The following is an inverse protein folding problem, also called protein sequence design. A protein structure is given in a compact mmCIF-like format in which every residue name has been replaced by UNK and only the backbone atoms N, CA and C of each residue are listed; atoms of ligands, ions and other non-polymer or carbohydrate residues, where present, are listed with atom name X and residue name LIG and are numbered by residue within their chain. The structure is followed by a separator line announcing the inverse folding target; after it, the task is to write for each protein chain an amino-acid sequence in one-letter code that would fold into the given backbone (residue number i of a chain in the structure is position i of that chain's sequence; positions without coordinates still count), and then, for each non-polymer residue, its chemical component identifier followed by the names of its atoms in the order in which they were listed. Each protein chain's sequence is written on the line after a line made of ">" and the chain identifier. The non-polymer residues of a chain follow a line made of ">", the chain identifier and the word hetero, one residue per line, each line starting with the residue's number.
data_IF_069546612116
#
_entry.id   IF_069546612116
#
_cell.length_a   1.000
_cell.length_b   1.000
_cell.length_c   1.000
_cell.angle_alpha   90.00
_cell.angle_beta   90.00
_cell.angle_gamma   90.00
#
_symmetry.space_group_name_H-M   'P 1'
#
loop_
_entity.id
_entity.type
_entity.pdbx_description
1 polymer ?
#
# COMPACT_ATOMS: atom_id res chain seq x y z
N UNK A 1 -2.85 0.43 -2.28
CA UNK A 1 -2.33 1.93 -2.62
C UNK A 1 -3.68 2.78 -3.24
N UNK A 2 -3.72 2.51 -4.52
CA UNK A 2 -4.29 3.77 -5.72
C UNK A 2 -5.15 4.31 -4.32
N UNK A 3 -6.53 2.99 -4.22
CA UNK A 3 -7.82 3.64 -3.66
C UNK A 3 -7.95 4.48 -2.18
N UNK A 4 -7.05 3.65 -1.24
CA UNK A 4 -6.25 4.42 -0.47
C UNK A 4 -5.93 6.06 -0.73
N UNK A 5 -5.21 6.46 -1.84
CA UNK A 5 -4.72 7.61 -2.29
C UNK A 5 -5.87 8.57 -2.68
N UNK A 6 -7.01 7.81 -3.20
CA UNK A 6 -8.28 8.40 -4.36
C UNK A 6 -8.90 9.13 -2.79
N UNK A 7 -9.43 7.79 -1.63
CA UNK A 7 -10.03 8.21 -0.61
C UNK A 7 -9.63 9.21 0.25
N UNK A 8 -8.32 9.11 0.54
CA UNK A 8 -7.49 9.59 1.99
C UNK A 8 -6.48 10.66 1.88
N UNK A 9 -6.39 10.79 0.53
CA UNK A 9 -5.14 11.84 -0.41
C UNK A 9 -5.84 12.90 -0.70
N UNK A 10 -5.02 13.55 -2.32
CA UNK A 10 -5.78 14.62 -2.20
C UNK A 10 -7.25 14.44 -3.75
N UNK A 11 -7.43 13.33 -3.63
CA UNK A 11 -8.61 13.03 -4.78
C UNK A 11 -8.49 11.71 -5.61
N UNK A 12 -9.43 11.96 -6.49
CA UNK A 12 -9.09 10.83 -7.55
C UNK A 12 -8.47 11.62 -8.60
N UNK A 13 -7.49 10.27 -9.45
CA UNK A 13 -6.57 10.96 -10.44
C UNK A 13 -7.79 10.84 -11.38
N UNK A 14 -6.84 11.77 -12.20
CA UNK A 14 -7.97 11.94 -13.82
C UNK A 14 -7.15 10.53 -14.50
N UNK A 15 -7.85 10.27 -15.51
CA UNK A 15 -7.77 8.87 -16.71
C UNK A 15 -6.27 8.99 -16.88
N UNK A 16 -5.45 9.93 -17.55
CA UNK A 16 -4.11 9.87 -17.81
C UNK A 16 -3.35 9.54 -16.58
N UNK A 17 -3.82 9.89 -15.54
CA UNK A 17 -2.66 10.02 -14.81
C UNK A 17 -2.81 8.46 -13.44
N UNK A 18 -4.07 8.14 -14.19
CA UNK A 18 -4.28 6.20 -13.20
C UNK A 18 -3.46 5.76 -14.33
N UNK A 19 -3.50 5.66 -15.91
CA UNK A 19 -3.49 4.74 -16.56
C UNK A 19 -1.01 5.16 -16.38
N UNK A 20 -0.84 6.37 -16.51
CA UNK A 20 0.57 6.51 -15.94
C UNK A 20 0.71 5.80 -15.13
N UNK A 21 -0.20 5.70 -13.83
CA UNK A 21 0.66 5.34 -12.52
C UNK A 21 0.23 3.92 -12.77
N UNK A 22 -0.58 3.22 -13.52
CA UNK A 22 -0.62 1.56 -13.82
C UNK A 22 1.08 1.41 -14.48
N UNK A 23 1.08 2.46 -15.76
CA UNK A 23 2.49 1.99 -16.37
C UNK A 23 3.92 2.00 -15.77
N UNK A 24 3.81 2.61 -14.57
CA UNK A 24 5.15 3.01 -13.73
C UNK A 24 5.20 1.74 -12.58
N UNK A 25 3.73 1.03 -12.22
CA UNK A 25 4.12 -0.22 -11.60
C UNK A 25 4.21 -1.44 -12.41
N UNK A 26 4.51 -1.61 -14.04
CA UNK A 26 5.33 -2.23 -14.26
C UNK A 26 6.61 -2.92 -13.89
N UNK A 27 7.42 -1.81 -13.75
CA UNK A 27 8.78 -1.92 -13.49
C UNK A 27 9.01 -2.44 -11.44
N UNK A 28 7.60 -2.15 -10.77
CA UNK A 28 8.07 -2.43 -9.79
C UNK A 28 7.74 -3.96 -9.25
N UNK A 29 6.70 -4.93 -10.89
CA UNK A 29 6.49 -6.17 -11.07
C UNK A 29 7.59 -7.06 -11.43
N UNK A 30 8.30 -5.88 -12.15
CA UNK A 30 9.43 -6.65 -12.63
C UNK A 30 10.43 -7.06 -12.12
N UNK A 31 10.69 -6.10 -11.07
CA UNK A 31 11.58 -6.12 -9.89
C UNK A 31 11.46 -7.31 -9.07
N UNK A 32 9.65 -7.73 -8.99
CA UNK A 32 9.17 -8.86 -8.11
C UNK A 32 9.56 -10.12 -9.43
N UNK A 33 10.10 -10.15 -10.11
CA UNK A 33 10.25 -11.52 -11.14
C UNK A 33 9.06 -11.53 -12.23
N UNK A 34 7.92 -10.97 -11.89
CA UNK A 34 6.93 -11.04 -13.07
C UNK A 34 7.55 -10.41 -14.52
N UNK A 35 6.83 -11.46 -15.38
CA UNK A 35 6.71 -10.83 -16.57
C UNK A 35 6.16 -9.36 -16.81
N UNK A 36 6.88 -8.35 -17.64
CA UNK A 36 5.97 -7.27 -18.06
C UNK A 36 5.38 -7.09 -18.84
N UNK A 37 4.93 -8.35 -19.72
CA UNK A 37 4.27 -8.60 -20.56
C UNK A 37 2.89 -8.88 -19.80
N UNK A 38 2.81 -9.31 -19.09
CA UNK A 38 1.84 -9.68 -17.96
C UNK A 38 0.88 -8.59 -17.59
N UNK A 39 2.00 -7.99 -17.04
CA UNK A 39 1.16 -6.97 -16.14
C UNK A 39 0.06 -5.63 -16.83
N UNK A 40 -0.51 -5.38 -16.65
CA UNK A 40 -1.66 -4.36 -16.46
C UNK A 40 -1.06 -3.08 -16.98
N UNK A 41 -1.27 -2.46 -17.66
CA UNK A 41 -0.48 -0.96 -18.14
C UNK A 41 -1.21 0.55 -18.14
N UNK A 42 -2.65 0.10 -17.74
CA UNK A 42 -3.92 1.44 -17.91
C UNK A 42 -4.79 0.80 -16.84
N UNK A 43 -5.78 1.69 -16.67
CA UNK A 43 -6.95 1.19 -15.96
C UNK A 43 -7.87 0.23 -16.43
N UNK A 44 -8.12 0.45 -17.82
CA UNK A 44 -9.28 -0.61 -18.45
C UNK A 44 -8.65 -1.83 -18.67
N UNK A 45 -7.20 -2.42 -18.88
CA UNK A 45 -6.64 -3.59 -18.66
C UNK A 45 -6.34 -3.80 -17.22
N UNK A 46 -6.67 -3.31 -16.27
CA UNK A 46 -6.52 -3.36 -15.03
C UNK A 46 -7.90 -3.67 -14.35
N UNK A 47 -8.73 -3.25 -15.03
CA UNK A 47 -10.42 -3.71 -15.01
C UNK A 47 -10.79 -4.54 -15.63
N UNK A 48 -10.24 -4.96 -17.01
CA UNK A 48 -10.18 -6.34 -17.63
C UNK A 48 -9.67 -7.65 -16.73
N UNK A 49 -8.27 -7.60 -16.05
CA UNK A 49 -7.75 -8.12 -15.48
C UNK A 49 -8.52 -8.65 -14.15
N UNK A 50 -8.89 -8.22 -13.34
CA UNK A 50 -9.38 -8.13 -12.22
C UNK A 50 -10.80 -8.82 -12.60
N UNK A 51 -11.55 -8.82 -13.71
CA UNK A 51 -13.28 -9.24 -14.15
C UNK A 51 -12.81 -10.76 -14.82
N UNK A 52 -11.23 -10.77 -15.46
CA UNK A 52 -10.73 -12.38 -15.37
C UNK A 52 -10.81 -13.16 -14.28
N UNK A 53 -9.88 -12.81 -13.62
CA UNK A 53 -9.80 -13.01 -12.39
C UNK A 53 -10.54 -13.46 -11.19
N UNK A 54 -11.51 -12.76 -11.51
CA UNK A 54 -12.62 -13.18 -10.09
C UNK A 54 -13.32 -13.68 -10.16
N UNK A 55 -13.92 -15.01 -11.07
CA UNK A 55 -14.30 -16.07 -11.01
C UNK A 55 -13.30 -17.21 -10.53
N UNK A 56 -12.03 -17.12 -10.61
CA UNK A 56 -11.25 -17.89 -10.04
C UNK A 56 -10.51 -17.48 -8.68
N UNK A 57 -10.63 -16.52 -8.15
CA UNK A 57 -10.20 -15.89 -6.87
C UNK A 57 -11.07 -16.63 -5.64
N UNK A 58 -10.53 -17.77 -5.03
CA UNK A 58 -11.11 -17.84 -3.36
C UNK A 58 -9.98 -18.37 -2.12
N UNK A 59 -10.82 -18.29 -1.63
CA UNK A 59 -10.14 -17.89 0.23
C UNK A 59 -10.34 -19.50 0.64
N UNK A 60 -9.21 -19.77 1.57
CA UNK A 60 -9.27 -20.88 2.44
C UNK A 60 -9.57 -19.91 3.89
N UNK A 61 -9.90 -20.79 5.00
CA UNK A 61 -9.90 -20.51 6.25
C UNK A 61 -8.27 -19.91 6.63
N UNK A 62 -7.68 -20.31 6.09
CA UNK A 62 -6.14 -20.53 6.32
C UNK A 62 -6.01 -18.97 5.72
N UNK A 63 -6.16 -18.25 5.12
CA UNK A 63 -5.58 -17.28 3.80
C UNK A 63 -6.73 -16.31 4.92
N UNK A 64 -8.25 -16.31 5.28
CA UNK A 64 -8.61 -15.68 6.09
C UNK A 64 -7.96 -15.07 7.22
N UNK A 65 -7.76 -16.39 8.18
CA UNK A 65 -6.72 -16.13 9.46
C UNK A 65 -5.99 -15.37 9.38
N UNK A 66 -5.17 -15.64 8.29
CA UNK A 66 -3.93 -14.75 8.11
C UNK A 66 -4.01 -13.25 7.61
N UNK A 67 -5.18 -13.11 7.23
CA UNK A 67 -5.79 -11.49 6.91
C UNK A 67 -6.42 -10.39 7.96
N UNK A 68 -7.41 -11.58 8.80
CA UNK A 68 -7.78 -11.13 10.23
C UNK A 68 -6.40 -11.09 11.11
N UNK A 69 -5.71 -11.80 11.24
CA UNK A 69 -4.28 -11.42 11.84
C UNK A 69 -3.88 -10.58 11.70
N UNK A 70 -3.57 -9.70 9.95
CA UNK A 70 -2.77 -8.77 9.37
C UNK A 70 -3.54 -7.73 9.62
N UNK A 71 -5.18 -7.56 9.26
CA UNK A 71 -5.35 -6.68 10.22
C UNK A 71 -6.10 -6.04 11.00
N UNK A 72 -6.10 -7.09 12.03
CA UNK A 72 -6.77 -6.71 13.94
C UNK A 72 -5.23 -8.06 14.55
N UNK A 73 -4.24 -7.92 13.92
CA UNK A 73 -3.06 -8.22 15.19
C UNK A 73 -3.65 -8.38 16.91
N UNK A 74 -3.56 -9.56 16.79
CA UNK A 74 -3.78 -10.08 18.55
C UNK A 74 -2.89 -9.17 19.51
N UNK A 75 -3.44 -9.22 20.28
CA UNK A 75 -2.64 -8.52 21.72
C UNK A 75 -1.83 -9.32 22.41
N UNK A 76 -0.41 -9.60 21.96
CA UNK A 76 0.52 -10.39 22.26
C UNK A 76 1.84 -9.85 23.43
N UNK A 77 1.57 -9.78 24.24
CA UNK A 77 2.58 -9.34 25.01
C UNK A 77 2.94 -7.54 25.08
N UNK A 78 3.47 -6.83 25.83
CA UNK A 78 3.62 -5.33 26.12
C UNK A 78 4.58 -5.10 25.15
N UNK A 79 5.57 -5.55 24.41
CA UNK A 79 6.11 -5.11 23.23
C UNK A 79 5.42 -4.61 21.74
N UNK A 80 3.90 -5.19 21.46
CA UNK A 80 3.33 -5.05 20.79
C UNK A 80 2.34 -4.27 20.58
N UNK A 81 1.91 -3.63 21.88
CA UNK A 81 0.61 -2.61 22.12
C UNK A 81 0.46 -1.36 21.28
N UNK A 82 1.70 -0.87 20.58
CA UNK A 82 1.51 0.20 19.69
C UNK A 82 1.45 -0.45 18.10
N UNK A 83 1.33 -1.54 17.96
CA UNK A 83 0.79 -2.19 16.80
C UNK A 83 -0.12 -2.43 16.80
N UNK A 84 -0.72 -3.17 18.08
CA UNK A 84 -2.31 -3.38 18.31
C UNK A 84 -2.85 -2.21 17.86
N UNK A 85 -2.38 -1.39 18.61
CA UNK A 85 -3.14 0.01 18.62
C UNK A 85 -3.74 0.71 17.19
N UNK A 86 -2.33 0.56 16.42
CA UNK A 86 -2.62 1.50 15.11
C UNK A 86 -3.46 0.21 14.27
N UNK A 87 -2.87 -1.07 14.11
CA UNK A 87 -3.73 -1.80 13.41
C UNK A 87 -5.50 -1.80 13.64
N UNK A 88 -5.75 -1.54 15.23
CA UNK A 88 -7.02 -1.12 15.51
C UNK A 88 -7.43 -0.19 14.96
N UNK A 89 -6.80 0.85 14.91
CA UNK A 89 -7.50 2.22 14.83
C UNK A 89 -7.38 2.33 13.13
N UNK A 90 -6.74 1.51 12.01
CA UNK A 90 -6.41 1.58 10.39
C UNK A 90 -7.38 0.47 10.10
N UNK A 91 -7.71 -0.83 10.65
CA UNK A 91 -8.50 -1.92 10.25
C UNK A 91 -9.74 -1.29 9.66
N UNK A 92 -10.41 -0.49 10.42
CA UNK A 92 -11.84 -0.38 9.53
C UNK A 92 -11.26 0.54 8.31
N UNK A 93 -10.70 1.72 8.63
CA UNK A 93 -10.38 2.52 7.56
C UNK A 93 -9.86 1.59 6.09
N UNK A 94 -9.12 0.76 6.30
CA UNK A 94 -8.74 -0.59 5.48
C UNK A 94 -9.88 -1.35 4.78
N UNK A 95 -10.52 -2.08 5.49
CA UNK A 95 -11.78 -2.31 4.83
C UNK A 95 -12.93 -1.69 4.38
N UNK A 96 -12.81 -0.68 4.93
CA UNK A 96 -13.63 0.68 4.09
C UNK A 96 -13.04 0.62 2.22
N UNK A 97 -11.78 0.83 2.07
CA UNK A 97 -11.48 0.92 0.73
C UNK A 97 -11.21 -0.27 -0.32
N UNK A 98 -11.80 -1.55 0.44
CA UNK A 98 -11.80 -2.52 0.03
C UNK A 98 -12.85 -2.73 -0.55
N UNK A 99 -13.12 -3.28 -2.39
CA UNK A 99 -14.38 -3.59 -3.06
C UNK A 99 -15.11 -4.57 -1.93
N UNK A 100 -16.46 -4.24 -2.57
CA UNK A 100 -17.78 -5.55 -1.37
C UNK A 100 -17.12 -7.24 -1.71
N UNK A 101 -17.41 -7.40 -3.27
CA UNK A 101 -16.15 -8.62 -3.76
C UNK A 101 -15.01 -9.25 -2.68
N UNK A 102 -13.98 -8.10 -2.19
CA UNK A 102 -13.23 -8.29 -1.18
C UNK A 102 -13.77 -9.08 0.20
N UNK A 103 -14.34 -7.96 0.52
CA UNK A 103 -15.03 -8.28 2.21
C UNK A 103 -15.62 -9.65 1.97
N UNK A 104 -16.50 -9.88 0.68
CA UNK A 104 -17.06 -11.05 1.10
C UNK A 104 -16.35 -11.98 1.18
N UNK A 105 -15.04 -12.05 0.38
CA UNK A 105 -14.07 -13.10 0.26
C UNK A 105 -13.51 -13.14 1.95
N UNK A 106 -13.09 -12.35 2.01
CA UNK A 106 -12.43 -12.18 3.13
C UNK A 106 -13.21 -11.99 4.74
N UNK A 107 -14.08 -12.04 4.44
CA UNK A 107 -15.32 -12.27 5.73
C UNK A 107 -15.38 -11.36 6.60
N UNK A 108 -15.09 -10.14 6.10
CA UNK A 108 -15.03 -8.63 6.63
C UNK A 108 -16.75 -7.78 6.55
N UNK A 109 -16.97 -7.97 7.67
CA UNK A 109 -18.53 -7.91 8.13
C UNK A 109 -17.93 -6.34 8.77
N UNK A 110 -18.58 -5.35 7.89
CA UNK A 110 -18.56 -3.72 8.83
C UNK A 110 -19.34 -3.05 7.98
N UNK A 111 -20.16 -2.27 9.28
CA UNK A 111 -21.43 -1.96 8.76
C UNK A 111 -21.06 -0.45 8.15
N UNK A 112 -22.03 -0.02 7.06
CA UNK A 112 -21.54 0.79 6.73
C UNK A 112 -21.28 2.33 6.64
N UNK A 113 -22.16 2.51 8.47
CA UNK A 113 -22.43 3.29 9.56
C UNK A 113 -20.59 3.87 10.17
N UNK A 114 -20.07 2.84 10.45
CA UNK A 114 -18.19 2.41 10.24
C UNK A 114 -17.80 3.24 8.97
N UNK A 115 -17.95 2.39 7.84
CA UNK A 115 -17.72 2.94 6.76
C UNK A 115 -17.19 5.07 6.57
N UNK A 116 -18.63 4.94 6.77
CA UNK A 116 -19.04 6.49 6.41
C UNK A 116 -18.68 7.60 8.05
N UNK A 117 -17.60 7.12 8.75
CA UNK A 117 -17.36 7.81 9.83
C UNK A 117 -16.03 7.56 10.01
N UNK A 118 -15.43 6.26 9.35
CA UNK A 118 -14.14 5.91 9.29
C UNK A 118 -13.51 7.13 8.29
N UNK A 119 -13.92 7.15 7.04
CA UNK A 119 -13.13 8.20 5.99
C UNK A 119 -13.18 9.62 6.28
N UNK A 120 -13.50 10.36 7.17
CA UNK A 120 -13.40 11.67 7.26
C UNK A 120 -12.51 11.97 8.45
N UNK A 121 -12.30 10.60 8.90
CA UNK A 121 -11.42 10.62 10.73
C UNK A 121 -10.06 10.19 9.92
N UNK A 122 -9.71 9.69 9.16
CA UNK A 122 -8.82 9.19 8.47
C UNK A 122 -8.53 10.25 7.47
N UNK A 123 -8.95 10.66 6.59
CA UNK A 123 -8.95 11.56 5.96
C UNK A 123 -8.33 13.12 6.52
N UNK A 124 -8.48 13.39 8.00
CA UNK A 124 -7.89 14.25 9.08
C UNK A 124 -6.71 13.89 9.15
N UNK A 125 -7.16 12.80 9.74
CA UNK A 125 -5.34 12.22 10.61
C UNK A 125 -3.92 12.22 9.03
N UNK A 126 -4.58 11.59 8.33
CA UNK A 126 -3.42 11.78 6.93
C UNK A 126 -3.23 13.08 6.59
N UNK A 127 -4.32 14.22 6.69
CA UNK A 127 -3.68 15.46 6.96
C UNK A 127 -2.87 16.66 7.86
N UNK A 128 -3.35 15.94 8.92
CA UNK A 128 -2.33 16.42 10.26
C UNK A 128 -0.85 15.95 10.15
N UNK A 129 -1.08 14.34 9.84
CA UNK A 129 0.44 13.59 9.38
C UNK A 129 1.28 14.55 8.29
N UNK A 130 0.83 14.14 7.67
CA UNK A 130 1.20 15.59 6.54
C UNK A 130 1.73 17.17 6.80
N UNK A 131 1.73 17.41 7.85
CA UNK A 131 2.23 18.53 8.44
C UNK A 131 3.51 18.12 8.74
N UNK A 132 4.78 19.19 7.91
CA UNK A 132 6.16 18.66 8.07
C UNK A 132 6.55 18.68 9.69
N UNK A 133 6.41 19.13 10.18
CA UNK A 133 6.90 18.91 11.84
C UNK A 133 5.87 17.84 12.24
N UNK A 134 4.82 17.09 12.03
CA UNK A 134 4.20 15.92 12.31
C UNK A 134 4.91 14.37 11.95
N UNK A 135 5.14 14.78 10.47
CA UNK A 135 5.96 14.03 9.53
C UNK A 135 7.30 13.35 10.38
N UNK A 136 7.90 14.68 10.32
CA UNK A 136 9.52 14.56 11.00
C UNK A 136 9.48 14.00 12.32
N UNK A 137 8.44 13.89 13.30
CA UNK A 137 8.09 13.74 14.57
C UNK A 137 7.77 12.12 14.27
N UNK A 138 6.91 11.83 13.69
CA UNK A 138 6.61 9.97 13.57
C UNK A 138 7.91 9.60 12.65
N UNK A 139 8.56 10.44 11.60
CA UNK A 139 9.69 9.47 10.91
C UNK A 139 10.98 9.64 11.79
N UNK A 140 11.11 10.58 12.40
CA UNK A 140 11.84 10.31 13.62
C UNK A 140 12.06 9.42 14.58
N UNK A 141 10.91 8.48 14.91
CA UNK A 141 10.29 7.79 15.85
C UNK A 141 10.24 6.43 15.44
N UNK A 142 9.69 6.51 14.33
CA UNK A 142 9.44 5.17 13.48
C UNK A 142 10.44 4.41 12.70
N UNK A 143 11.38 5.16 11.94
CA UNK A 143 12.06 5.36 10.75
C UNK A 143 12.72 6.18 10.52
N UNK A 144 14.03 6.52 11.31
CA UNK A 144 15.22 7.62 11.57
C UNK A 144 15.91 7.04 10.01
N UNK A 145 16.45 6.10 9.75
CA UNK A 145 16.58 6.21 8.43
C UNK A 145 16.05 7.26 7.14
N UNK A 146 14.87 6.95 6.60
CA UNK A 146 13.74 7.43 6.40
C UNK A 146 13.99 8.77 6.26
N UNK A 147 13.94 9.31 7.42
CA UNK A 147 14.00 10.41 8.08
C UNK A 147 14.96 11.72 7.49
N UNK A 148 16.21 10.88 7.70
CA UNK A 148 17.36 11.50 7.50
C UNK A 148 16.92 11.78 5.87
N UNK A 149 16.81 10.34 4.93
CA UNK A 149 16.81 10.72 3.21
C UNK A 149 15.89 11.37 2.96
N UNK A 150 14.42 12.14 3.56
CA UNK A 150 13.43 12.80 3.34
C UNK A 150 14.28 13.78 3.38
N UNK A 151 14.95 14.20 4.76
CA UNK A 151 15.36 15.49 4.81
C UNK A 151 16.51 16.18 3.70
N UNK A 152 17.11 15.28 3.49
CA UNK A 152 18.30 15.20 2.18
C UNK A 152 17.91 15.61 1.11
N UNK A 153 16.92 14.86 1.00
CA UNK A 153 16.33 14.96 -0.49
C UNK A 153 15.93 16.38 -0.46
N UNK A 154 14.79 16.60 0.70
CA UNK A 154 14.15 18.16 0.56
C UNK A 154 15.01 19.40 0.63
N UNK A 155 16.28 18.83 1.27
CA UNK A 155 17.50 20.37 1.45
C UNK A 155 18.13 20.59 -0.18
N UNK A 156 18.49 19.43 -0.77
CA UNK A 156 18.63 19.15 -2.55
C UNK A 156 18.24 19.43 -3.51
N UNK A 157 16.41 18.99 -3.71
CA UNK A 157 15.59 19.03 -3.90
C UNK A 157 15.97 17.66 -5.39
N UNK A 158 16.99 17.19 -4.80
CA UNK A 158 17.12 15.60 -5.53
C UNK A 158 17.87 14.94 -4.82
N UNK A 159 18.20 13.54 -5.07
CA UNK A 159 18.81 12.64 -4.42
C UNK A 159 20.40 12.66 -4.23
N UNK A 160 21.07 12.63 -3.11
CA UNK A 160 22.51 12.64 -3.08
C UNK A 160 23.48 12.24 -3.71
N UNK A 161 22.61 10.65 -3.94
CA UNK A 161 23.92 9.64 -4.78
C UNK A 161 22.23 9.14 -5.50
N UNK A 162 22.41 10.29 -6.64
CA UNK A 162 21.40 9.68 -7.65
C UNK A 162 21.70 8.39 -8.28
N UNK A 163 21.55 6.66 -8.04
CA UNK A 163 21.98 5.41 -8.59
C UNK A 163 20.58 5.12 -9.29
N UNK A 164 20.80 5.39 -11.04
CA UNK A 164 19.29 4.52 -11.74
C UNK A 164 19.95 3.22 -12.04
N UNK A 165 19.35 2.25 -11.63
CA UNK A 165 19.49 1.19 -11.92
C UNK A 165 17.85 0.22 -12.84
N UNK A 166 18.34 0.14 -14.06
CA UNK A 166 17.54 -0.60 -14.54
C UNK A 166 16.89 -1.95 -13.84
N UNK A 167 15.49 -2.47 -13.95
CA UNK A 167 15.48 -3.53 -13.88
C UNK A 167 16.28 -4.70 -13.84
N UNK A 168 16.75 -4.92 -15.62
CA UNK A 168 17.63 -5.92 -15.82
C UNK A 168 19.08 -5.62 -14.80
N UNK A 169 19.37 -4.27 -14.86
CA UNK A 169 20.80 -4.33 -14.24
C UNK A 169 20.49 -4.73 -12.45
N UNK A 170 19.89 -4.36 -12.08
CA UNK A 170 19.16 -5.13 -10.82
C UNK A 170 19.29 -6.67 -10.40
N UNK A 171 18.30 -7.07 -11.30
CA UNK A 171 18.36 -8.79 -11.63
C UNK A 171 19.74 -9.01 -11.85
N UNK A 172 20.57 -9.02 -12.66
CA UNK A 172 21.83 -9.11 -12.78
C UNK A 172 22.92 -8.74 -11.89
N UNK A 173 23.11 -7.71 -10.85
CA UNK A 173 23.39 -7.23 -9.73
C UNK A 173 23.27 -8.12 -8.23
N UNK A 174 22.00 -8.65 -8.14
CA UNK A 174 21.50 -8.68 -7.22
C UNK A 174 20.61 -10.27 -7.18
N UNK A 175 20.08 -10.48 -8.65
CA UNK A 175 19.48 -11.75 -9.01
C UNK A 175 20.01 -13.39 -8.47
N UNK A 176 21.52 -13.15 -8.40
CA UNK A 176 22.41 -14.50 -8.19
C UNK A 176 22.67 -15.04 -6.83
N UNK A 177 22.09 -14.34 -5.62
CA UNK A 177 22.59 -14.79 -4.34
C UNK A 177 21.49 -16.06 -3.70
N UNK A 178 20.50 -16.60 -4.70
CA UNK A 178 19.49 -17.62 -4.32
C UNK A 178 19.83 -19.00 -4.90
N UNK A 179 20.84 -19.12 -5.38
CA UNK A 179 21.36 -20.41 -5.52
C UNK A 179 22.60 -20.75 -4.79
N UNK A 180 23.06 -21.02 -3.52
CA UNK A 180 24.36 -21.31 -2.89
C UNK A 180 23.63 -22.06 -1.62
#
# INVERSE_FOLDING_TARGET
>A
VLKCYEVFGPGPLSRAEEDRYWSECVIAAELQTVNPAEVPRSRDEVRQYFARMRPALCTSERAQRAMHYLLRTPRSGSSNMQFWAISRLLAPATIATLPRWMRELGQFDQPGIVDAAYRPLVSAGMRIAGIPAVETTILRRSLPMTRTALRDFHKAKAPLRPVTVTPAEAKERYGRRATA
#
